data_IF_504517955466
#
_entry.id   IF_504517955466
#
_cell.length_a   1.000
_cell.length_b   1.000
_cell.length_c   1.000
_cell.angle_alpha   90.00
_cell.angle_beta   90.00
_cell.angle_gamma   90.00
#
_symmetry.space_group_name_H-M   'P 1'
#
loop_
_entity.id
_entity.type
_entity.pdbx_description
1 polymer ?
#
# COMPACT_ATOMS: atom_id res chain seq x y z
N UNK A 1 27.61 -15.23 -10.60
CA UNK A 1 27.32 -14.69 -9.23
C UNK A 1 26.97 -12.88 -8.85
N UNK A 2 27.17 -12.33 -9.61
CA UNK A 2 26.27 -11.41 -9.22
C UNK A 2 24.93 -11.46 -8.82
N UNK A 3 24.03 -12.11 -9.67
CA UNK A 3 22.72 -12.33 -9.10
C UNK A 3 22.24 -12.74 -7.70
N UNK A 4 23.29 -13.98 -7.65
CA UNK A 4 23.06 -15.19 -5.98
C UNK A 4 24.05 -14.16 -5.05
N UNK A 5 25.00 -13.25 -5.20
CA UNK A 5 25.67 -12.61 -4.16
C UNK A 5 24.37 -11.41 -3.60
N UNK A 6 23.81 -11.05 -4.62
CA UNK A 6 22.61 -9.49 -4.71
C UNK A 6 21.86 -10.36 -3.62
N UNK A 7 21.51 -11.68 -3.76
CA UNK A 7 19.98 -12.00 -3.41
C UNK A 7 20.29 -12.78 -2.12
N UNK A 8 21.39 -13.41 -2.29
CA UNK A 8 21.92 -14.10 -0.45
C UNK A 8 23.00 -12.83 0.30
N UNK A 9 23.24 -12.18 -0.34
CA UNK A 9 24.12 -11.33 0.83
C UNK A 9 23.83 -9.73 0.74
N UNK A 10 23.22 -9.47 -0.48
CA UNK A 10 22.70 -7.65 -0.20
C UNK A 10 21.37 -7.57 0.43
N UNK A 11 20.39 -8.64 -0.23
CA UNK A 11 19.04 -8.49 0.26
C UNK A 11 18.72 -9.72 1.44
N UNK A 12 19.56 -9.93 1.55
CA UNK A 12 19.62 -10.93 3.00
C UNK A 12 20.39 -10.48 4.36
N UNK A 13 21.26 -10.73 4.17
CA UNK A 13 22.51 -10.27 5.33
C UNK A 13 22.60 -9.01 5.86
N UNK A 14 22.75 -7.88 4.67
CA UNK A 14 23.77 -6.64 4.49
C UNK A 14 22.11 -5.87 5.30
N UNK A 15 20.74 -6.17 4.59
CA UNK A 15 19.66 -5.45 4.68
C UNK A 15 19.54 -5.65 6.32
N UNK A 16 19.18 -7.18 6.23
CA UNK A 16 19.19 -7.28 7.87
C UNK A 16 19.88 -6.54 8.86
N UNK A 17 21.29 -6.52 8.79
CA UNK A 17 22.35 -5.98 9.35
C UNK A 17 22.50 -4.25 9.61
N UNK A 18 22.67 -3.91 8.08
CA UNK A 18 22.69 -2.57 7.90
C UNK A 18 21.47 -1.73 6.80
N UNK A 19 20.54 -1.77 7.26
CA UNK A 19 19.68 -1.37 6.75
C UNK A 19 19.38 0.32 6.26
N UNK A 20 19.40 0.59 4.71
CA UNK A 20 19.36 2.12 4.40
C UNK A 20 17.96 2.30 4.02
N UNK A 21 16.76 1.45 4.37
CA UNK A 21 15.59 2.44 4.24
C UNK A 21 14.48 1.62 5.30
N UNK A 22 13.80 2.15 5.81
CA UNK A 22 12.68 2.22 6.64
C UNK A 22 13.36 1.95 8.48
N UNK A 23 14.08 2.62 8.49
CA UNK A 23 15.50 3.02 10.12
C UNK A 23 14.03 3.30 10.69
N UNK A 24 13.96 2.42 11.62
CA UNK A 24 13.21 2.45 12.79
C UNK A 24 13.83 2.38 14.19
N UNK A 25 13.40 2.89 15.59
CA UNK A 25 13.92 2.79 17.11
C UNK A 25 13.41 1.18 17.12
N UNK A 26 14.33 0.83 18.28
CA UNK A 26 13.94 -0.89 19.01
C UNK A 26 12.74 -0.94 19.24
N UNK A 27 11.91 -0.03 20.09
CA UNK A 27 10.28 -0.01 20.61
C UNK A 27 9.16 0.17 19.33
N UNK A 28 10.03 0.28 18.30
CA UNK A 28 8.74 0.65 16.81
C UNK A 28 7.48 -0.69 16.86
N UNK A 29 7.93 -1.43 17.26
CA UNK A 29 7.15 -2.56 17.11
C UNK A 29 6.14 -2.92 18.17
N UNK A 30 6.44 -2.45 19.56
CA UNK A 30 5.87 -2.71 20.82
C UNK A 30 4.69 -1.19 20.52
N UNK A 31 5.47 -0.07 20.60
CA UNK A 31 4.66 1.16 20.19
C UNK A 31 3.87 1.63 19.24
N UNK A 32 4.28 1.00 18.01
CA UNK A 32 3.72 1.36 16.30
C UNK A 32 2.79 0.35 15.84
N UNK A 33 3.17 -0.86 16.16
CA UNK A 33 2.74 -1.70 15.39
C UNK A 33 1.90 -2.41 16.32
N UNK A 34 2.01 -3.07 16.86
CA UNK A 34 1.52 -4.28 17.84
C UNK A 34 0.17 -3.58 18.50
N UNK A 35 -0.07 -2.25 19.03
CA UNK A 35 -1.54 -2.02 18.86
C UNK A 35 -2.80 -1.99 17.94
N UNK A 36 -2.09 -1.46 16.50
CA UNK A 36 -3.36 -1.19 15.96
C UNK A 36 -3.17 -2.71 15.13
N UNK A 37 -2.06 -3.34 15.05
CA UNK A 37 -1.97 -4.50 13.98
C UNK A 37 -2.88 -5.54 14.68
N UNK A 38 -2.83 -5.65 16.19
CA UNK A 38 -3.20 -7.19 16.69
C UNK A 38 -4.67 -6.71 17.07
N UNK A 39 -5.37 -5.38 16.27
CA UNK A 39 -6.75 -5.05 17.08
C UNK A 39 -8.10 -6.66 16.35
N UNK A 40 -8.54 -6.61 17.31
CA UNK A 40 -9.11 -6.58 18.54
C UNK A 40 -8.07 -6.81 19.90
N UNK A 41 -7.56 -8.22 19.64
CA UNK A 41 -6.33 -8.53 20.81
C UNK A 41 -5.94 -7.61 21.91
N UNK A 42 -5.09 -6.71 20.93
CA UNK A 42 -4.26 -5.90 21.88
C UNK A 42 -5.57 -5.14 22.74
N UNK A 43 -6.29 -4.95 22.55
CA UNK A 43 -6.74 -3.95 24.01
C UNK A 43 -7.12 -5.06 24.44
N UNK A 44 -7.41 -6.51 24.47
CA UNK A 44 -7.00 -7.21 25.83
C UNK A 44 -5.50 -7.95 26.24
N UNK A 45 -4.68 -6.89 25.86
CA UNK A 45 -3.44 -6.92 25.98
C UNK A 45 -3.25 -7.42 27.76
N UNK A 46 -3.87 -6.21 28.36
CA UNK A 46 -3.83 -6.16 29.93
C UNK A 46 -4.01 -7.39 30.91
N UNK A 47 -5.32 -8.32 30.53
CA UNK A 47 -5.60 -8.90 30.88
C UNK A 47 -5.40 -10.80 30.55
N UNK A 48 -4.46 -10.33 29.60
CA UNK A 48 -4.00 -11.78 28.62
C UNK A 48 -2.47 -12.30 29.06
N UNK A 49 -1.76 -10.92 29.17
CA UNK A 49 -0.63 -10.91 30.12
C UNK A 49 -0.46 -11.32 31.71
N UNK A 50 -1.23 -10.87 32.24
CA UNK A 50 -2.08 -11.78 33.72
C UNK A 50 -2.32 -13.01 33.81
N UNK A 51 -3.02 -13.69 33.01
CA UNK A 51 -3.58 -15.14 32.09
C UNK A 51 -2.14 -15.70 32.13
N UNK A 52 -1.53 -15.06 31.28
CA UNK A 52 -0.26 -15.73 30.47
C UNK A 52 0.65 -15.97 31.67
N UNK A 53 1.46 -14.86 32.20
CA UNK A 53 1.81 -15.20 33.68
C UNK A 53 1.48 -15.95 34.52
N UNK A 54 0.49 -15.98 35.19
CA UNK A 54 -0.40 -17.11 36.02
C UNK A 54 0.29 -19.03 35.15
N UNK A 55 -0.21 -18.99 33.84
CA UNK A 55 0.45 -20.01 33.36
C UNK A 55 1.68 -20.34 33.31
N UNK A 56 2.63 -19.45 32.95
CA UNK A 56 3.89 -19.62 33.34
C UNK A 56 4.50 -19.69 34.55
N UNK A 57 4.03 -19.94 35.29
CA UNK A 57 4.21 -19.72 37.07
C UNK A 57 3.93 -21.41 37.24
N UNK A 58 2.93 -21.39 36.41
CA UNK A 58 2.19 -22.86 36.50
C UNK A 58 3.15 -23.62 35.69
N UNK A 59 3.97 -23.52 34.91
CA UNK A 59 4.61 -24.62 34.04
C UNK A 59 3.60 -25.21 32.97
N UNK A 60 3.07 -24.28 32.53
CA UNK A 60 1.92 -24.82 31.10
C UNK A 60 3.31 -24.72 29.69
N UNK A 61 3.90 -25.89 29.59
CA UNK A 61 4.52 -26.04 28.19
C UNK A 61 4.00 -25.21 26.73
N UNK A 62 2.28 -25.70 26.99
CA UNK A 62 1.65 -25.34 25.57
C UNK A 62 1.96 -23.64 25.82
N UNK A 63 1.61 -22.42 26.63
CA UNK A 63 1.98 -21.10 26.90
C UNK A 63 3.24 -20.95 26.53
N UNK A 64 4.12 -21.84 27.52
CA UNK A 64 5.53 -21.26 27.17
C UNK A 64 6.03 -21.02 25.80
N UNK A 65 5.85 -22.35 25.15
CA UNK A 65 6.13 -22.57 23.85
C UNK A 65 5.74 -21.59 22.83
N UNK A 66 4.32 -21.24 23.09
CA UNK A 66 4.02 -20.19 22.01
C UNK A 66 4.43 -19.13 22.33
N UNK A 67 4.41 -18.50 23.49
CA UNK A 67 4.85 -16.89 24.22
C UNK A 67 6.26 -16.76 23.79
N UNK A 68 7.27 -17.88 24.01
CA UNK A 68 8.46 -17.79 23.56
C UNK A 68 9.05 -17.33 22.28
N UNK A 69 8.11 -18.18 21.36
CA UNK A 69 8.01 -18.01 19.43
C UNK A 69 7.90 -16.62 19.32
N UNK A 70 6.15 -16.07 20.02
CA UNK A 70 5.67 -14.83 19.88
C UNK A 70 7.22 -13.57 20.48
N UNK A 71 7.48 -13.87 21.95
CA UNK A 71 8.56 -12.86 22.28
C UNK A 71 9.83 -12.69 21.34
N UNK A 72 10.24 -14.08 20.26
CA UNK A 72 11.34 -14.29 19.82
C UNK A 72 11.53 -13.64 18.45
N UNK A 73 9.93 -13.89 17.56
CA UNK A 73 9.08 -13.24 16.32
C UNK A 73 9.56 -11.47 16.84
N UNK A 74 9.21 -10.92 17.97
CA UNK A 74 9.21 -9.18 17.91
C UNK A 74 10.48 -9.28 18.12
N UNK A 75 11.33 -9.59 18.96
CA UNK A 75 12.58 -9.14 19.42
C UNK A 75 13.50 -9.79 18.11
N UNK A 76 13.27 -10.45 17.18
CA UNK A 76 14.24 -10.58 16.34
C UNK A 76 14.04 -10.15 15.08
N UNK A 77 13.09 -9.27 15.21
CA UNK A 77 12.83 -8.04 14.09
C UNK A 77 12.94 -7.05 14.42
N UNK A 78 12.84 -6.44 16.11
CA UNK A 78 13.15 -5.40 16.87
C UNK A 78 14.77 -5.32 17.00
N UNK A 79 15.80 -6.33 17.00
CA UNK A 79 16.82 -5.83 16.81
C UNK A 79 17.49 -5.57 14.70
N UNK A 80 16.64 -5.65 14.13
CA UNK A 80 17.78 -5.49 12.30
C UNK A 80 17.10 -3.80 12.80
N UNK A 81 17.68 -2.88 12.36
CA UNK A 81 17.70 -1.65 12.11
C UNK A 81 16.41 -0.94 10.59
N UNK A 82 16.23 -1.82 9.79
CA UNK A 82 15.39 -1.63 8.82
C UNK A 82 13.44 -3.14 9.70
N UNK A 83 12.24 -1.52 9.71
CA UNK A 83 11.56 -2.38 10.14
C UNK A 83 10.39 -1.98 9.32
N UNK A 84 9.55 -3.34 9.31
CA UNK A 84 8.06 -3.06 8.55
C UNK A 84 7.22 -3.61 9.67
N UNK A 85 5.98 -3.23 9.60
CA UNK A 85 4.91 -3.48 10.16
C UNK A 85 4.47 -5.22 10.16
N UNK A 86 4.37 -5.11 9.24
CA UNK A 86 4.22 -6.79 8.54
C UNK A 86 5.22 -7.67 8.70
N UNK A 87 6.21 -7.95 9.04
CA UNK A 87 7.23 -8.27 9.66
C UNK A 87 6.71 -9.42 11.28
N UNK A 88 5.90 -8.92 11.64
CA UNK A 88 5.10 -9.55 12.74
C UNK A 88 4.13 -10.26 12.81
N UNK A 89 3.60 -9.81 11.49
CA UNK A 89 2.80 -11.10 10.70
C UNK A 89 2.81 -12.41 11.33
N UNK A 90 3.88 -13.09 11.18
CA UNK A 90 4.29 -14.76 11.55
C UNK A 90 4.06 -14.85 13.14
N UNK A 91 3.67 -14.02 13.80
CA UNK A 91 3.37 -14.32 15.35
C UNK A 91 1.78 -14.10 15.58
N UNK A 92 1.35 -13.74 14.33
CA UNK A 92 -0.36 -13.57 14.75
C UNK A 92 -1.02 -14.81 14.86
N UNK A 93 -0.27 -15.99 14.59
CA UNK A 93 -1.28 -17.48 14.77
C UNK A 93 -0.81 -18.05 16.06
N UNK A 94 0.29 -17.75 16.82
CA UNK A 94 0.50 -17.67 18.28
C UNK A 94 0.10 -17.18 19.00
N UNK A 95 -0.11 -15.70 18.76
CA UNK A 95 -1.22 -14.80 19.69
C UNK A 95 -2.43 -15.07 19.54
N UNK A 96 -2.95 -15.94 18.52
CA UNK A 96 -4.83 -16.35 18.33
C UNK A 96 -4.49 -17.79 19.21
N UNK A 97 -4.06 -18.80 19.01
CA UNK A 97 -3.62 -20.11 20.15
C UNK A 97 -3.57 -19.57 21.80
N UNK A 98 -2.48 -18.72 22.03
CA UNK A 98 -2.34 -18.22 23.03
C UNK A 98 -3.37 -17.22 24.10
N UNK A 99 -3.91 -16.74 23.09
CA UNK A 99 -5.71 -16.29 22.93
C UNK A 99 -6.71 -16.53 23.80
N UNK A 100 -6.87 -17.78 22.77
CA UNK A 100 -7.77 -18.55 22.59
C UNK A 100 -8.86 -19.17 23.71
N UNK A 101 -7.63 -19.97 24.20
CA UNK A 101 -7.99 -20.58 26.14
C UNK A 101 -8.98 -19.54 27.08
N UNK A 102 -8.59 -18.42 26.84
CA UNK A 102 -8.92 -17.28 28.03
C UNK A 102 -10.37 -16.40 27.65
N UNK A 103 -10.50 -16.43 26.04
CA UNK A 103 -11.15 -15.81 25.58
C UNK A 103 -12.77 -16.19 26.14
N UNK A 104 -13.10 -17.44 26.73
CA UNK A 104 -14.55 -17.07 26.97
C UNK A 104 -14.63 -16.54 28.95
N UNK A 105 -13.26 -16.72 29.77
CA UNK A 105 -13.37 -16.10 31.19
C UNK A 105 -12.69 -14.41 30.48
N UNK A 106 -12.54 -14.11 29.77
CA UNK A 106 -12.31 -12.73 29.94
C UNK A 106 -13.48 -11.85 28.97
N UNK A 107 -14.52 -12.64 28.19
CA UNK A 107 -15.80 -11.91 27.62
C UNK A 107 -17.28 -12.25 28.90
N UNK A 108 -16.93 -12.93 29.86
CA UNK A 108 -17.91 -13.09 30.91
C UNK A 108 -17.54 -11.80 32.10
N UNK A 109 -15.86 -10.77 32.04
CA UNK A 109 -16.12 -9.29 32.52
C UNK A 109 -16.43 -8.28 31.88
N UNK A 110 -16.84 -7.72 32.65
CA UNK A 110 -17.59 -6.18 31.60
C UNK A 110 -16.79 -5.27 31.05
N UNK A 111 -15.32 -5.61 31.73
CA UNK A 111 -14.58 -4.56 30.68
C UNK A 111 -13.72 -4.69 29.19
N UNK A 112 -13.40 -6.25 29.11
CA UNK A 112 -13.17 -6.63 27.66
C UNK A 112 -14.43 -6.76 27.22
N UNK A 113 -15.74 -6.49 27.42
CA UNK A 113 -16.56 -6.81 26.49
C UNK A 113 -17.21 -5.41 26.05
N UNK A 114 -16.63 -4.10 27.31
CA UNK A 114 -17.33 -2.68 26.85
C UNK A 114 -15.94 -2.21 25.70
N UNK A 115 -14.83 -2.67 26.38
CA UNK A 115 -13.79 -2.57 24.84
C UNK A 115 -13.80 -2.70 23.10
N UNK A 116 -14.27 -4.47 23.33
CA UNK A 116 -14.58 -5.00 22.13
C UNK A 116 -16.08 -4.04 21.21
N UNK A 117 -17.23 -4.14 22.22
CA UNK A 117 -18.23 -3.08 21.49
C UNK A 117 -17.77 -1.98 21.55
N UNK A 118 -17.50 -1.44 22.35
CA UNK A 118 -16.73 -0.27 21.82
C UNK A 118 -15.87 0.47 20.54
N UNK A 119 -15.10 -0.37 20.22
CA UNK A 119 -14.42 -0.51 19.26
C UNK A 119 -15.44 -0.83 18.08
N UNK A 120 -15.93 -1.57 17.86
CA UNK A 120 -16.81 -1.68 16.89
C UNK A 120 -17.85 0.00 16.32
N UNK A 121 -18.14 0.14 17.70
CA UNK A 121 -19.24 1.09 17.26
C UNK A 121 -18.06 2.98 17.14
N UNK A 122 -16.81 2.90 17.91
CA UNK A 122 -15.89 3.70 17.36
C UNK A 122 -15.85 3.31 16.22
N UNK A 123 -15.59 2.21 15.19
CA UNK A 123 -15.57 1.94 13.63
C UNK A 123 -16.41 2.43 12.58
N UNK A 124 -17.64 2.36 13.67
CA UNK A 124 -18.92 2.72 12.71
C UNK A 124 -19.16 4.43 12.70
N UNK A 125 -18.95 4.60 13.71
CA UNK A 125 -19.36 6.69 13.94
C UNK A 125 -17.97 6.99 12.91
N UNK A 126 -16.91 6.54 13.20
CA UNK A 126 -15.97 7.33 12.30
C UNK A 126 -15.97 7.27 10.82
N UNK A 127 -16.26 6.20 10.32
CA UNK A 127 -16.75 5.87 9.18
C UNK A 127 -17.86 6.68 8.41
N UNK A 128 -18.82 7.34 9.22
CA UNK A 128 -20.12 7.95 9.13
C UNK A 128 -19.53 9.50 9.59
N UNK A 129 -18.88 9.70 10.56
CA UNK A 129 -18.11 10.95 10.30
C UNK A 129 -17.45 11.53 9.38
N UNK A 130 -16.45 10.72 8.72
CA UNK A 130 -15.74 10.78 7.92
C UNK A 130 -16.57 10.99 6.33
N UNK A 131 -17.20 9.92 6.20
CA UNK A 131 -18.11 10.42 5.18
C UNK A 131 -19.31 11.59 5.05
N UNK A 132 -19.73 11.95 6.07
CA UNK A 132 -20.46 13.59 6.23
C UNK A 132 -19.17 14.24 5.85
N UNK A 133 -18.22 14.47 6.91
CA UNK A 133 -16.69 15.33 6.17
C UNK A 133 -16.34 15.69 4.90
N UNK A 134 -16.64 13.94 4.19
CA UNK A 134 -16.26 14.14 2.58
C UNK A 134 -17.40 14.92 1.70
N UNK A 135 -18.57 14.65 2.29
CA UNK A 135 -19.96 15.18 1.59
C UNK A 135 -20.29 16.33 1.31
N UNK A 136 -19.68 17.02 3.16
CA UNK A 136 -19.91 18.20 3.00
C UNK A 136 -18.32 19.68 2.77
N UNK A 137 -17.17 18.89 2.20
CA UNK A 137 -16.32 19.67 2.09
C UNK A 137 -15.57 19.14 0.95
N UNK A 138 -15.54 19.49 -0.30
CA UNK A 138 -15.03 19.72 -1.96
C UNK A 138 -13.48 19.65 -1.48
N UNK A 139 -12.82 20.48 -0.63
CA UNK A 139 -11.58 20.63 -0.36
C UNK A 139 -10.94 19.34 0.03
N UNK A 140 -11.21 18.46 0.67
CA UNK A 140 -11.33 16.95 1.32
C UNK A 140 -11.15 16.29 0.25
N UNK A 141 -12.48 15.94 -0.35
CA UNK A 141 -12.96 15.35 -1.23
C UNK A 141 -12.01 15.66 -2.60
N UNK A 142 -11.27 16.65 -3.12
CA UNK A 142 -10.34 16.90 -3.90
C UNK A 142 -8.80 16.45 -3.49
N UNK A 143 -8.69 16.43 -2.09
CA UNK A 143 -7.21 15.77 -1.91
C UNK A 143 -6.83 14.29 -1.89
N UNK A 144 -8.07 13.62 -2.35
CA UNK A 144 -8.10 12.23 -2.37
C UNK A 144 -7.84 11.76 -3.77
N UNK A 145 -7.98 12.71 -4.41
CA UNK A 145 -8.03 13.00 -6.31
C UNK A 145 -9.10 12.24 -6.52
N UNK A 146 -9.50 12.02 -8.08
CA UNK A 146 -10.39 11.19 -8.06
C UNK A 146 -10.93 9.57 -8.01
N UNK A 147 -12.29 9.54 -6.49
CA UNK A 147 -12.19 8.85 -6.04
C UNK A 147 -13.89 8.17 -7.09
N UNK A 148 -14.23 9.21 -7.80
CA UNK A 148 -15.63 9.50 -8.79
C UNK A 148 -16.50 9.86 -8.37
N UNK A 149 -17.82 9.60 -8.94
CA UNK A 149 -19.09 10.14 -7.94
C UNK A 149 -19.92 9.90 -6.78
N UNK A 150 -19.62 10.69 -5.86
CA UNK A 150 -20.37 10.45 -4.23
C UNK A 150 -19.27 9.69 -3.34
N UNK A 151 -17.98 10.13 -2.98
CA UNK A 151 -16.79 9.81 -3.03
C UNK A 151 -16.27 9.17 -1.32
N UNK A 152 -18.03 9.70 -0.56
CA UNK A 152 -18.54 9.55 0.91
C UNK A 152 -19.19 8.41 1.07
N UNK A 153 -19.96 8.10 0.17
CA UNK A 153 -21.17 7.09 0.19
C UNK A 153 -20.28 5.54 -0.02
N UNK A 154 -19.41 4.88 0.03
CA UNK A 154 -18.77 4.24 0.40
C UNK A 154 -18.46 3.77 1.68
N UNK A 155 -18.29 5.12 2.16
CA UNK A 155 -17.71 5.08 3.82
C UNK A 155 -18.60 5.04 4.95
N UNK A 156 -20.18 5.64 3.94
CA UNK A 156 -21.40 5.69 4.36
C UNK A 156 -21.89 4.20 5.46
N UNK A 157 -21.86 3.60 3.72
CA UNK A 157 -22.52 2.28 3.92
C UNK A 157 -21.55 1.72 4.51
N UNK A 158 -20.22 1.36 4.60
CA UNK A 158 -19.88 0.92 6.13
C UNK A 158 -20.22 1.29 7.03
N UNK A 159 -19.89 2.56 7.38
CA UNK A 159 -19.99 2.87 8.89
C UNK A 159 -21.63 2.57 9.22
N UNK A 160 -22.85 2.93 8.29
CA UNK A 160 -24.03 2.62 8.89
C UNK A 160 -23.87 0.79 9.00
N UNK A 161 -23.29 0.14 7.99
CA UNK A 161 -22.88 -1.19 8.51
C UNK A 161 -22.87 -1.92 9.78
N UNK A 162 -21.62 -1.23 9.89
CA UNK A 162 -20.67 -1.87 11.18
C UNK A 162 -21.88 -1.25 12.39
N UNK A 163 -22.44 -0.17 12.20
CA UNK A 163 -23.55 0.41 13.50
C UNK A 163 -24.65 -0.49 13.74
N UNK A 164 -25.02 -0.86 12.38
CA UNK A 164 -25.75 -1.95 12.44
C UNK A 164 -25.51 -3.50 12.89
N UNK A 165 -24.32 -3.66 12.59
CA UNK A 165 -24.12 -5.42 13.37
C UNK A 165 -23.72 -5.10 15.03
N UNK A 166 -22.84 -3.96 15.08
CA UNK A 166 -23.03 -3.27 16.72
C UNK A 166 -24.65 -3.47 17.39
N UNK A 167 -25.45 -2.85 16.97
CA UNK A 167 -26.97 -2.86 17.47
C UNK A 167 -27.58 -4.19 17.45
N UNK A 168 -27.49 -5.41 16.09
CA UNK A 168 -28.06 -6.69 16.19
C UNK A 168 -27.42 -7.21 17.32
N UNK A 169 -25.92 -7.16 17.49
CA UNK A 169 -25.15 -8.38 18.18
C UNK A 169 -24.42 -7.44 19.17
N UNK A 170 -25.58 -6.60 20.20
CA UNK A 170 -25.00 -5.78 21.13
C UNK A 170 -24.73 -6.61 22.58
N UNK A 171 -25.42 -7.75 22.52
CA UNK A 171 -25.52 -8.68 23.85
C UNK A 171 -24.00 -10.01 23.33
N UNK A 172 -23.46 -9.90 22.29
CA UNK A 172 -22.04 -10.28 21.89
C UNK A 172 -20.99 -10.08 21.09
N UNK A 173 -20.04 -9.29 21.88
CA UNK A 173 -19.38 -8.37 21.81
C UNK A 173 -18.24 -8.94 20.83
N UNK A 174 -17.85 -10.11 21.18
CA UNK A 174 -16.75 -10.76 20.03
C UNK A 174 -17.32 -10.78 18.78
N UNK A 175 -18.72 -11.76 18.78
CA UNK A 175 -19.33 -11.81 17.23
C UNK A 175 -19.59 -10.56 16.66
N UNK A 176 -19.95 -9.77 17.19
CA UNK A 176 -20.34 -8.12 16.47
C UNK A 176 -18.76 -7.33 15.95
N UNK A 177 -17.62 -7.42 17.05
CA UNK A 177 -15.78 -7.07 16.36
C UNK A 177 -16.08 -8.10 15.19
N UNK A 178 -15.97 -9.42 15.39
CA UNK A 178 -15.57 -9.86 14.07
C UNK A 178 -16.61 -10.26 12.66
N UNK A 179 -17.63 -10.18 12.73
CA UNK A 179 -18.85 -9.89 12.28
C UNK A 179 -18.13 -8.22 11.07
N UNK A 180 -18.32 -7.12 12.17
CA UNK A 180 -17.87 -6.00 12.00
C UNK A 180 -16.46 -6.13 10.95
N UNK A 181 -15.27 -6.80 11.37
CA UNK A 181 -14.10 -7.34 10.59
C UNK A 181 -14.36 -7.91 9.26
N UNK A 182 -15.22 -8.40 9.03
CA UNK A 182 -15.55 -9.36 7.86
C UNK A 182 -16.52 -8.72 6.75
N UNK A 183 -17.57 -7.94 7.57
CA UNK A 183 -18.16 -7.41 6.58
C UNK A 183 -16.90 -6.09 5.64
N UNK A 184 -16.53 -5.66 7.18
CA UNK A 184 -16.05 -4.49 6.45
C UNK A 184 -14.50 -5.06 5.29
N UNK A 185 -14.13 -6.02 5.83
CA UNK A 185 -13.10 -6.76 4.89
C UNK A 185 -13.67 -6.88 3.43
N UNK A 186 -14.74 -7.22 3.50
CA UNK A 186 -16.15 -7.75 2.10
C UNK A 186 -15.74 -6.24 0.95
N UNK A 187 -16.85 -5.14 2.19
CA UNK A 187 -17.00 -3.75 1.24
C UNK A 187 -15.80 -3.45 1.20
N UNK A 188 -14.56 -3.49 1.63
CA UNK A 188 -13.03 -2.81 1.27
C UNK A 188 -12.84 -3.60 0.21
N UNK A 189 -12.56 -4.99 -0.58
CA UNK A 189 -12.55 -5.69 -1.13
C UNK A 189 -13.02 -5.68 -2.41
N UNK A 190 -14.53 -5.24 -2.29
CA UNK A 190 -15.48 -5.70 -3.27
C UNK A 190 -15.44 -4.39 -3.95
N UNK A 191 -15.71 -3.15 -3.35
CA UNK A 191 -16.15 -2.10 -3.73
C UNK A 191 -15.29 -0.87 -3.85
N UNK A 192 -14.62 -0.38 -1.99
CA UNK A 192 -13.62 0.52 -2.03
C UNK A 192 -12.50 0.48 -2.70
N UNK A 193 -11.84 -0.85 -2.61
CA UNK A 193 -10.48 -0.84 -3.67
C UNK A 193 -10.82 -0.84 -4.70
N UNK A 194 -11.55 -1.27 -5.57
CA UNK A 194 -12.42 -1.09 -6.86
C UNK A 194 -12.01 0.56 -7.75
N UNK A 195 -12.85 0.88 -6.66
CA UNK A 195 -12.90 2.69 -6.36
C UNK A 195 -11.40 3.42 -6.31
N UNK A 196 -10.54 2.72 -5.80
CA UNK A 196 -8.88 3.41 -5.06
C UNK A 196 -8.09 2.70 -6.55
N UNK A 197 -8.74 2.21 -7.29
CA UNK A 197 -8.04 1.24 -8.25
C UNK A 197 -6.80 2.42 -8.80
N UNK A 198 -7.83 3.62 -9.65
CA UNK A 198 -6.85 4.35 -10.08
C UNK A 198 -5.72 5.11 -9.24
N UNK A 199 -5.50 5.27 -8.23
CA UNK A 199 -4.75 5.91 -7.52
C UNK A 199 -3.72 4.70 -6.53
N UNK A 200 -4.11 3.30 -6.93
CA UNK A 200 -3.13 2.42 -6.65
C UNK A 200 -2.49 1.32 -7.72
N UNK A 201 -2.79 1.96 -8.76
CA UNK A 201 -2.50 1.35 -9.86
C UNK A 201 -2.39 1.95 -11.15
N UNK A 202 -1.29 1.49 -11.98
CA UNK A 202 -1.28 2.39 -13.61
C UNK A 202 -2.10 1.98 -13.80
N UNK A 203 -2.91 1.34 -14.08
CA UNK A 203 -3.70 1.33 -15.02
C UNK A 203 -4.68 2.21 -15.74
N UNK A 204 -5.17 3.19 -14.96
CA UNK A 204 -6.16 4.36 -15.60
C UNK A 204 -4.88 5.32 -16.48
N UNK A 205 -3.43 5.19 -16.25
CA UNK A 205 -2.95 5.77 -16.99
C UNK A 205 -2.26 5.21 -18.17
N UNK A 206 -1.74 3.83 -18.09
CA UNK A 206 -1.52 3.67 -19.00
C UNK A 206 -2.82 2.76 -20.47
N UNK A 207 -4.48 2.96 -19.96
CA UNK A 207 -5.14 2.90 -20.73
C UNK A 207 -5.68 4.58 -21.12
N UNK A 208 -4.98 5.37 -20.61
CA UNK A 208 -5.26 6.82 -21.26
C UNK A 208 -4.21 7.03 -21.95
N UNK A 209 -3.01 6.71 -22.19
CA UNK A 209 -1.80 6.51 -23.06
C UNK A 209 -2.24 6.01 -24.07
N UNK A 210 -2.82 4.29 -24.14
CA UNK A 210 -2.87 3.87 -24.69
C UNK A 210 -4.60 4.32 -25.91
N UNK A 211 -5.14 5.28 -25.47
CA UNK A 211 -6.08 5.94 -26.58
C UNK A 211 -5.74 6.96 -26.70
N UNK A 212 -4.57 8.04 -26.46
CA UNK A 212 -3.92 9.21 -27.21
C UNK A 212 -2.70 9.14 -27.89
N UNK A 213 -1.69 7.73 -27.86
CA UNK A 213 -0.93 7.62 -29.22
C UNK A 213 -1.97 6.27 -29.84
N UNK A 214 -1.45 6.96 -30.96
CA UNK A 214 -2.29 6.38 -32.57
C UNK A 214 -1.92 4.96 -32.41
N UNK A 215 -2.49 4.16 -33.02
CA UNK A 215 -2.16 2.39 -33.45
C UNK A 215 -0.69 2.61 -34.47
N UNK A 216 0.19 1.92 -34.26
CA UNK A 216 1.62 1.68 -34.71
C UNK A 216 1.94 2.72 -34.62
N UNK A 217 2.25 3.77 -33.49
CA UNK A 217 3.21 4.24 -33.15
C UNK A 217 3.65 3.98 -31.64
N UNK A 218 5.15 4.57 -31.41
CA UNK A 218 5.73 3.61 -30.61
C UNK A 218 5.91 4.88 -28.71
N UNK A 219 5.21 4.16 -28.06
CA UNK A 219 5.32 4.99 -26.52
C UNK A 219 6.58 3.96 -25.43
N UNK A 220 7.25 4.98 -24.93
CA UNK A 220 8.09 5.16 -24.31
C UNK A 220 7.85 5.28 -22.74
N UNK A 221 8.05 4.34 -21.89
CA UNK A 221 8.01 4.83 -20.08
C UNK A 221 9.09 5.46 -19.39
N UNK A 222 9.02 6.68 -19.47
CA UNK A 222 10.39 7.31 -18.69
C UNK A 222 9.47 6.95 -17.33
N UNK A 223 10.72 6.58 -16.20
CA UNK A 223 10.34 6.31 -14.99
C UNK A 223 9.38 5.14 -14.82
N UNK A 224 10.07 3.60 -15.71
CA UNK A 224 9.63 3.02 -15.66
C UNK A 224 9.56 2.25 -14.06
N UNK A 225 8.43 1.58 -13.83
CA UNK A 225 7.98 0.35 -12.90
C UNK A 225 7.28 -0.91 -13.40
N UNK A 226 7.80 -1.83 -13.16
CA UNK A 226 7.52 -3.63 -13.51
C UNK A 226 5.65 -3.69 -13.54
N UNK A 227 4.96 -2.62 -12.61
CA UNK A 227 3.65 -3.00 -12.61
C UNK A 227 2.97 -2.12 -13.90
N UNK A 228 3.50 -1.32 -14.73
CA UNK A 228 2.92 -0.19 -16.00
C UNK A 228 3.16 -1.48 -16.63
N UNK A 229 3.78 -2.84 -17.18
CA UNK A 229 3.95 -3.45 -17.63
C UNK A 229 2.27 -4.56 -17.85
N UNK A 230 1.83 -4.60 -16.74
CA UNK A 230 0.71 -6.11 -16.40
C UNK A 230 -0.81 -4.87 -16.71
N UNK A 231 -0.44 -3.52 -17.31
CA UNK A 231 -1.63 -3.16 -17.94
C UNK A 231 -1.10 -2.19 -19.10
N UNK A 232 -0.19 -2.86 -19.46
CA UNK A 232 0.53 -2.41 -20.91
C UNK A 232 -0.78 -2.61 -22.14
N UNK A 233 -1.36 -1.76 -23.02
CA UNK A 233 -2.32 -2.14 -23.80
C UNK A 233 -1.75 -2.35 -25.09
N UNK A 234 -0.48 -1.83 -25.30
CA UNK A 234 -0.17 -1.73 -26.32
C UNK A 234 1.68 -1.95 -26.27
N UNK A 235 2.37 -2.05 -27.40
CA UNK A 235 3.98 -2.56 -27.48
C UNK A 235 4.61 -0.91 -26.55
N UNK A 236 5.71 -1.12 -25.40
CA UNK A 236 5.64 -0.21 -25.37
C UNK A 236 7.27 -0.50 -23.95
N UNK A 237 7.99 0.80 -24.72
CA UNK A 237 9.26 0.68 -24.70
C UNK A 237 10.06 1.30 -23.50
N UNK A 238 10.70 1.07 -22.37
CA UNK A 238 11.66 1.74 -21.43
C UNK A 238 12.88 1.50 -20.87
N UNK A 239 13.38 1.85 -20.10
CA UNK A 239 14.66 2.05 -20.01
C UNK A 239 15.07 1.36 -18.60
N UNK A 240 16.39 0.98 -18.10
CA UNK A 240 16.31 -0.24 -16.99
C UNK A 240 15.90 0.66 -15.89
N UNK A 241 15.31 -0.08 -14.79
CA UNK A 241 14.82 0.77 -13.21
C UNK A 241 15.57 1.34 -12.83
N UNK A 242 16.99 1.27 -12.92
CA UNK A 242 18.03 1.60 -11.85
C UNK A 242 18.50 2.64 -12.76
N UNK A 243 18.22 3.25 -13.63
CA UNK A 243 19.03 4.47 -13.99
C UNK A 243 18.26 5.65 -13.61
N UNK A 244 18.88 6.61 -13.13
CA UNK A 244 18.67 8.08 -12.63
C UNK A 244 17.68 8.66 -13.21
N UNK A 245 16.61 9.42 -12.54
CA UNK A 245 15.65 10.58 -13.37
C UNK A 245 15.99 11.33 -14.28
N UNK A 246 17.12 11.87 -13.95
CA UNK A 246 18.19 12.88 -15.24
C UNK A 246 18.68 12.24 -16.41
N UNK A 247 18.87 10.53 -16.16
CA UNK A 247 19.65 9.98 -17.46
C UNK A 247 18.40 9.46 -17.78
N UNK A 248 17.47 9.00 -17.25
CA UNK A 248 16.30 8.76 -18.29
C UNK A 248 15.33 9.34 -18.93
N UNK A 249 15.13 10.84 -18.41
CA UNK A 249 15.15 12.05 -19.24
C UNK A 249 16.15 12.84 -20.10
N UNK A 250 16.84 12.90 -20.21
CA UNK A 250 18.16 12.38 -21.21
C UNK A 250 17.63 11.75 -22.55
N UNK A 251 17.43 10.15 -22.19
CA UNK A 251 17.51 9.42 -22.90
C UNK A 251 16.25 9.23 -23.92
N UNK A 252 14.96 10.06 -22.78
CA UNK A 252 13.59 9.79 -23.72
C UNK A 252 13.96 10.77 -24.27
N UNK A 253 14.06 12.50 -24.36
CA UNK A 253 14.58 13.02 -25.03
C UNK A 253 15.10 12.58 -26.21
N UNK A 254 16.05 12.22 -25.87
CA UNK A 254 17.26 11.94 -27.74
C UNK A 254 16.02 10.73 -28.35
N UNK A 255 15.12 9.83 -27.33
CA UNK A 255 14.83 8.62 -28.53
C UNK A 255 13.86 9.60 -29.15
N UNK A 256 13.24 10.07 -28.57
CA UNK A 256 11.16 10.81 -29.40
C UNK A 256 12.09 11.52 -30.16
N UNK A 257 13.12 12.61 -30.27
CA UNK A 257 13.50 12.80 -31.40
C UNK A 257 14.30 11.68 -32.66
N UNK A 258 14.38 11.22 -32.30
CA UNK A 258 14.96 10.19 -33.60
C UNK A 258 14.26 9.69 -34.28
N UNK A 259 12.50 9.70 -33.98
CA UNK A 259 11.48 9.63 -34.57
C UNK A 259 10.30 10.56 -34.59
N UNK A 260 9.50 10.50 -35.68
CA UNK A 260 7.99 11.25 -35.98
C UNK A 260 6.87 11.02 -35.10
N UNK A 261 6.83 9.50 -34.78
CA UNK A 261 6.14 8.64 -34.43
C UNK A 261 5.96 7.84 -33.01
N UNK A 262 6.96 8.77 -32.17
CA UNK A 262 7.20 8.27 -31.16
C UNK A 262 6.84 9.01 -29.97
N UNK A 263 6.21 8.84 -28.65
CA UNK A 263 5.51 9.65 -27.76
C UNK A 263 6.36 8.62 -26.72
N UNK A 264 6.62 9.94 -25.50
CA UNK A 264 7.16 9.27 -24.22
C UNK A 264 6.40 10.07 -22.94
N UNK A 265 5.69 8.99 -22.07
CA UNK A 265 4.89 9.29 -21.16
C UNK A 265 5.99 9.00 -19.48
N UNK A 266 5.69 10.05 -18.73
CA UNK A 266 6.52 9.91 -17.96
C UNK A 266 5.88 10.78 -16.62
N UNK A 267 6.15 10.56 -15.52
CA UNK A 267 6.16 11.69 -14.28
C UNK A 267 6.44 12.98 -14.38
N UNK A 268 5.91 14.14 -13.85
CA UNK A 268 5.51 15.22 -14.45
C UNK A 268 6.96 15.87 -14.02
N UNK A 269 7.74 15.07 -12.69
CA UNK A 269 8.71 15.43 -12.15
C UNK A 269 10.20 14.98 -12.98
N UNK A 270 9.63 13.86 -13.82
CA UNK A 270 10.81 13.39 -14.58
C UNK A 270 10.69 14.55 -15.62
N UNK A 271 9.77 14.38 -16.41
CA UNK A 271 9.65 15.25 -17.83
C UNK A 271 9.71 16.48 -17.91
N UNK A 272 9.30 17.16 -16.50
CA UNK A 272 9.85 18.99 -16.67
C UNK A 272 11.54 18.86 -16.69
N UNK A 273 12.41 17.70 -16.72
CA UNK A 273 13.65 18.07 -16.73
C UNK A 273 14.44 18.36 -18.45
N UNK A 274 13.50 17.49 -19.65
CA UNK A 274 13.63 17.62 -20.64
C UNK A 274 12.79 18.10 -21.89
N UNK A 275 11.49 18.40 -21.13
CA UNK A 275 10.28 18.58 -22.11
C UNK A 275 9.19 20.11 -20.99
N UNK A 276 9.09 20.48 -21.99
CA UNK A 276 8.08 21.80 -22.16
C UNK A 276 6.71 21.27 -21.34
N UNK A 277 6.36 21.48 -20.16
CA UNK A 277 4.91 21.32 -20.11
C UNK A 277 3.75 22.14 -20.89
N UNK A 278 3.99 22.84 -21.03
CA UNK A 278 2.98 23.66 -21.50
C UNK A 278 2.46 23.11 -23.23
N UNK A 279 3.82 22.40 -23.75
CA UNK A 279 3.86 21.58 -24.89
C UNK A 279 3.25 20.09 -24.68
N UNK A 280 3.31 19.62 -23.34
CA UNK A 280 3.06 18.48 -23.21
C UNK A 280 1.30 17.78 -23.00
N UNK A 281 0.85 16.67 -23.13
CA UNK A 281 -0.68 16.52 -23.03
C UNK A 281 -0.50 15.74 -21.34
N UNK A 282 -1.22 16.65 -20.48
CA UNK A 282 -0.99 16.29 -19.13
C UNK A 282 -2.60 15.08 -18.77
N UNK A 283 -1.95 13.87 -18.39
CA UNK A 283 -3.14 12.65 -17.94
C UNK A 283 -3.60 12.85 -16.92
N UNK A 284 -3.04 13.78 -16.25
CA UNK A 284 -3.83 14.05 -14.97
C UNK A 284 -2.66 13.17 -13.63
N UNK A 285 -3.66 13.16 -12.06
CA UNK A 285 -2.73 12.63 -10.96
C UNK A 285 -3.43 11.66 -11.02
N UNK A 286 -2.37 10.07 -10.88
CA UNK A 286 -2.87 8.54 -11.58
C UNK A 286 -1.84 8.13 -10.61
N UNK A 287 -2.41 6.87 -10.04
CA UNK A 287 -1.03 6.17 -9.52
C UNK A 287 0.03 7.10 -8.29
N UNK A 288 -0.56 8.14 -7.44
CA UNK A 288 -0.17 9.19 -6.82
C UNK A 288 0.95 9.72 -7.91
N UNK A 289 0.88 10.15 -8.81
CA UNK A 289 2.01 11.14 -10.02
C UNK A 289 0.77 11.47 -10.48
N UNK A 290 1.78 12.96 -11.19
CA UNK A 290 1.15 13.45 -12.10
C UNK A 290 1.89 13.11 -13.28
N UNK A 291 1.00 12.91 -14.56
CA UNK A 291 1.67 11.86 -15.75
C UNK A 291 1.25 12.50 -16.71
N UNK A 292 2.36 13.19 -18.05
CA UNK A 292 2.79 13.61 -18.67
C UNK A 292 3.05 13.13 -20.10
N UNK A 293 2.27 13.08 -21.40
CA UNK A 293 2.59 12.50 -22.54
C UNK A 293 3.47 13.36 -23.40
N UNK A 294 4.14 13.01 -23.93
CA UNK A 294 5.02 14.25 -25.30
C UNK A 294 5.64 13.19 -25.99
N UNK A 295 5.27 14.26 -27.33
CA UNK A 295 6.68 13.71 -28.48
C UNK A 295 7.31 15.01 -28.63
N UNK A 296 8.23 14.86 -29.47
CA UNK A 296 9.40 15.79 -30.21
C UNK A 296 9.14 17.30 -29.86
N UNK A 297 7.67 17.71 -30.19
CA UNK A 297 7.74 19.02 -30.50
C UNK A 297 7.68 19.76 -29.40
N UNK A 298 7.41 19.23 -28.10
CA UNK A 298 7.81 18.93 -26.49
C UNK A 298 9.11 19.74 -26.08
N UNK A 299 10.47 18.79 -26.91
CA UNK A 299 11.53 18.69 -26.28
C UNK A 299 12.10 20.74 -26.03
N UNK A 300 12.44 20.17 -24.69
CA UNK A 300 13.35 22.10 -24.44
C UNK A 300 14.74 21.92 -25.52
N UNK A 301 15.15 23.33 -25.68
CA UNK A 301 16.05 23.72 -26.66
C UNK A 301 17.36 23.35 -25.85
N UNK A 302 17.88 22.89 -24.41
CA UNK A 302 18.81 22.25 -24.12
C UNK A 302 18.79 20.75 -24.26
N UNK A 303 17.73 19.90 -24.50
CA UNK A 303 17.81 18.44 -24.73
C UNK A 303 17.30 18.24 -26.52
N UNK A 304 17.17 18.99 -27.07
CA UNK A 304 17.44 18.97 -28.67
C UNK A 304 18.76 18.43 -29.61
N UNK A 305 18.43 17.88 -30.36
CA UNK A 305 19.85 17.53 -30.87
C UNK A 305 20.66 16.00 -30.15
N UNK A 306 19.91 15.78 -28.74
CA UNK A 306 20.61 15.42 -28.40
C UNK A 306 20.37 13.29 -28.92
N UNK A 307 21.76 12.52 -28.96
CA UNK A 307 21.96 10.99 -29.11
C UNK A 307 21.57 10.22 -28.42
N UNK A 308 20.55 9.24 -28.59
CA UNK A 308 20.54 8.03 -28.06
C UNK A 308 21.53 7.12 -27.56
N UNK A 309 21.78 6.88 -26.15
CA UNK A 309 22.94 6.14 -26.22
C UNK A 309 22.97 4.90 -25.54
N UNK A 310 21.46 4.61 -25.13
CA UNK A 310 21.26 3.37 -24.23
C UNK A 310 19.91 2.99 -25.59
N UNK A 311 20.04 1.68 -25.82
CA UNK A 311 18.76 1.07 -26.52
C UNK A 311 17.73 0.33 -25.27
N UNK A 312 16.16 1.06 -25.34
CA UNK A 312 15.45 0.52 -24.31
C UNK A 312 14.68 -0.41 -25.14
N UNK A 313 14.37 -1.79 -23.71
CA UNK A 313 13.92 -2.43 -23.97
C UNK A 313 12.10 -2.34 -24.48
N UNK A 314 12.26 -3.53 -25.04
CA UNK A 314 10.94 -3.63 -25.80
C UNK A 314 9.96 -4.43 -25.02
N UNK A 315 8.66 -3.88 -24.72
CA UNK A 315 7.67 -5.09 -23.72
C UNK A 315 6.52 -5.24 -25.03
N UNK A 316 6.07 -6.23 -25.54
CA UNK A 316 4.77 -6.75 -26.10
C UNK A 316 3.79 -7.69 -25.19
N UNK A 317 2.46 -6.72 -24.80
CA UNK A 317 1.71 -7.55 -23.99
C UNK A 317 1.04 -8.85 -24.54
N UNK A 318 1.16 -10.13 -24.50
CA UNK A 318 -0.17 -11.24 -25.09
C UNK A 318 1.30 -12.10 -25.32
N UNK A 319 2.49 -11.92 -25.32
CA UNK A 319 3.60 -12.95 -25.55
C UNK A 319 3.77 -13.28 -24.97
#
# INVERSE_FOLDING_TARGET
QAYRDNILLRQTVTRYANAWHHVKPFWYYLGSVIPPFWLPLSLLLPWLVLAWRKAVLGQDKRVILLLGYLVLVVLFFSLSPGKRGVYVTPGTPALALLTAPYMGTLLARVWPGCLLGGLGWLLGIVCVGAAGALAVSDKLANRLGDLGPAPWLPLLVLGAVLLLVNVLLRRAPLSAILCSLAVGWLLYSCWICVRLNDMRTPQGVMTLAAQKVPAGEELLLAGFKEQHLLFARQPVQHYPYLLGDGEQAREAAAWVAAGPKRHVLGSADLMVLCFEPEKTENLGNRHRTDWLLAGAEALKPACQGLTPRLEPFRYTPGL
#
